data_IF_725222984305
#
_entry.id   IF_725222984305
#
_cell.length_a   1.000
_cell.length_b   1.000
_cell.length_c   1.000
_cell.angle_alpha   90.00
_cell.angle_beta   90.00
_cell.angle_gamma   90.00
#
_symmetry.space_group_name_H-M   'P 1'
#
loop_
_entity.id
_entity.type
_entity.pdbx_description
1 polymer ?
#
# COMPACT_ATOMS: atom_id res chain seq x y z
N UNK A 1 -19.46 -2.60 -31.40
CA UNK A 1 -19.23 -1.74 -30.38
C UNK A 1 -17.35 -1.63 -29.68
N UNK A 2 -17.33 -0.32 -30.91
CA UNK A 2 -15.89 -0.24 -29.97
C UNK A 2 -15.70 0.50 -28.45
N UNK A 3 -15.20 -0.72 -27.90
CA UNK A 3 -14.95 -0.37 -26.54
C UNK A 3 -13.43 1.08 -26.72
N UNK A 4 -14.36 1.95 -26.13
CA UNK A 4 -13.35 3.25 -26.20
C UNK A 4 -12.62 2.84 -24.93
N UNK A 5 -11.51 3.31 -24.52
CA UNK A 5 -10.10 3.14 -23.47
C UNK A 5 -11.01 4.19 -22.68
N UNK A 6 -11.82 3.38 -21.51
CA UNK A 6 -12.01 3.87 -20.51
C UNK A 6 -11.24 5.42 -19.74
N UNK A 7 -11.46 6.43 -19.45
CA UNK A 7 -10.47 7.31 -18.68
C UNK A 7 -9.92 6.83 -17.42
N UNK A 8 -8.70 6.54 -17.11
CA UNK A 8 -7.44 6.33 -15.72
C UNK A 8 -8.48 7.17 -15.03
N UNK A 9 -8.19 8.01 -15.07
CA UNK A 9 -8.64 9.49 -14.25
C UNK A 9 -10.55 9.20 -13.57
N UNK A 10 -11.45 8.75 -14.93
CA UNK A 10 -12.89 8.55 -14.28
C UNK A 10 -12.80 6.85 -13.37
N UNK A 11 -11.99 5.82 -13.39
CA UNK A 11 -12.11 4.69 -13.02
C UNK A 11 -10.92 4.94 -11.41
N UNK A 12 -10.31 6.07 -11.39
CA UNK A 12 -9.75 6.63 -10.57
C UNK A 12 -10.88 7.04 -9.30
N UNK A 13 -11.57 8.44 -10.43
CA UNK A 13 -12.70 8.80 -9.22
C UNK A 13 -13.73 7.63 -9.21
N UNK A 14 -14.43 7.08 -9.85
CA UNK A 14 -14.94 5.81 -8.87
C UNK A 14 -14.38 5.09 -7.79
N UNK A 15 -13.33 4.60 -8.08
CA UNK A 15 -12.50 4.35 -6.80
C UNK A 15 -12.28 4.85 -5.52
N UNK A 16 -12.19 6.18 -5.71
CA UNK A 16 -12.35 7.18 -4.68
C UNK A 16 -13.47 6.86 -3.93
N UNK A 17 -14.20 7.58 -4.88
CA UNK A 17 -15.82 7.60 -4.00
C UNK A 17 -16.68 6.28 -3.42
N UNK A 18 -16.27 4.92 -4.43
CA UNK A 18 -16.59 3.54 -3.70
C UNK A 18 -15.68 3.76 -2.27
N UNK A 19 -14.52 3.76 -1.92
CA UNK A 19 -13.86 3.69 -1.27
C UNK A 19 -14.61 4.66 -0.14
N UNK A 20 -15.16 6.01 -0.21
CA UNK A 20 -15.47 7.13 0.82
C UNK A 20 -16.62 6.54 0.85
N UNK A 21 -17.47 5.66 0.89
CA UNK A 21 -19.08 5.88 0.78
C UNK A 21 -18.91 4.23 1.27
N UNK A 22 -17.40 4.01 1.95
CA UNK A 22 -17.89 2.40 2.90
C UNK A 22 -17.94 2.54 4.17
N UNK A 23 -19.35 2.04 4.64
CA UNK A 23 -20.28 2.35 5.90
C UNK A 23 -20.08 0.68 6.68
N UNK A 24 -18.92 -0.38 7.26
CA UNK A 24 -19.22 -1.54 7.51
C UNK A 24 -19.96 -1.60 8.54
N UNK A 25 -20.64 -2.46 8.80
CA UNK A 25 -21.62 -2.49 9.50
C UNK A 25 -21.06 -4.10 10.30
N UNK A 26 -20.56 -5.27 9.73
CA UNK A 26 -20.06 -6.54 10.90
C UNK A 26 -18.64 -6.25 10.53
N UNK A 27 -17.93 -7.44 11.37
CA UNK A 27 -16.76 -7.53 11.15
C UNK A 27 -16.65 -8.33 9.48
N UNK A 28 -17.25 -8.81 8.70
CA UNK A 28 -16.60 -8.94 7.83
C UNK A 28 -16.47 -8.10 6.58
N UNK A 29 -17.88 -6.72 6.80
CA UNK A 29 -17.34 -5.78 5.79
C UNK A 29 -16.25 -5.05 6.33
N UNK A 30 -15.83 -5.01 7.44
CA UNK A 30 -14.70 -4.17 8.01
C UNK A 30 -13.40 -4.96 6.76
N UNK A 31 -13.43 -6.36 7.38
CA UNK A 31 -12.32 -7.43 6.54
C UNK A 31 -12.50 -6.85 4.62
N UNK A 32 -13.21 -7.27 4.59
CA UNK A 32 -13.63 -6.64 3.38
C UNK A 32 -13.66 -5.41 2.37
N UNK A 33 -13.82 -4.50 3.51
CA UNK A 33 -13.47 -2.77 3.15
C UNK A 33 -11.91 -2.67 3.21
N UNK A 34 -10.72 -3.50 4.30
CA UNK A 34 -9.40 -3.38 4.19
C UNK A 34 -9.03 -4.00 3.01
N UNK A 35 -9.59 -5.03 2.06
CA UNK A 35 -9.25 -5.35 1.01
C UNK A 35 -9.24 -5.06 -0.06
N UNK A 36 -10.30 -4.43 0.09
CA UNK A 36 -10.80 -3.01 -1.06
C UNK A 36 -9.87 -2.01 -0.97
N UNK A 37 -9.44 -1.29 0.21
CA UNK A 37 -8.74 -0.45 -0.23
C UNK A 37 -7.52 -0.51 -0.26
N UNK A 38 -6.56 -2.11 0.08
CA UNK A 38 -5.53 -2.38 -0.29
C UNK A 38 -5.10 -3.28 -1.54
N UNK A 39 -6.29 -3.34 -2.35
CA UNK A 39 -6.18 -3.51 -4.40
C UNK A 39 -6.33 -2.36 -4.69
N UNK A 40 -7.42 -1.45 -4.51
CA UNK A 40 -7.11 0.02 -4.69
C UNK A 40 -6.06 0.19 -4.90
N UNK A 41 -4.84 0.65 -3.44
CA UNK A 41 -3.80 0.97 -3.79
C UNK A 41 -2.88 0.83 -4.35
N UNK A 42 -2.70 -0.96 -4.29
CA UNK A 42 -1.99 -1.66 -5.16
C UNK A 42 -2.11 -1.51 -6.67
N UNK A 43 -3.23 -1.31 -7.46
CA UNK A 43 -3.32 -1.24 -8.40
C UNK A 43 -3.09 0.35 -8.81
N UNK A 44 -3.39 1.68 -8.63
CA UNK A 44 -2.92 2.74 -8.55
C UNK A 44 -1.05 2.79 -8.52
N UNK A 45 -0.28 2.44 -7.19
CA UNK A 45 0.74 1.96 -7.23
C UNK A 45 1.35 1.23 -8.66
N UNK A 46 0.90 0.58 -9.06
CA UNK A 46 1.36 -0.11 -10.21
C UNK A 46 1.56 0.93 -11.31
N UNK A 47 0.46 1.71 -11.65
CA UNK A 47 0.18 2.75 -12.54
C UNK A 47 1.79 3.79 -12.38
N UNK A 48 1.50 4.07 -10.90
CA UNK A 48 3.34 5.18 -10.92
C UNK A 48 4.38 4.62 -11.15
N UNK A 49 4.27 3.25 -10.75
CA UNK A 49 5.86 2.45 -11.39
C UNK A 49 5.88 2.24 -12.58
N UNK A 50 4.80 2.13 -13.32
CA UNK A 50 4.63 2.45 -14.73
C UNK A 50 5.51 3.75 -15.44
N UNK A 51 5.01 4.65 -14.66
CA UNK A 51 5.55 6.18 -15.35
C UNK A 51 6.74 6.47 -14.88
N UNK A 52 6.99 5.77 -13.66
CA UNK A 52 8.34 6.12 -13.16
C UNK A 52 9.23 5.16 -14.34
N UNK A 53 9.10 3.90 -14.34
CA UNK A 53 9.80 2.96 -15.38
C UNK A 53 9.69 3.56 -17.00
N UNK A 54 9.01 3.85 -17.11
CA UNK A 54 8.45 4.78 -18.79
C UNK A 54 9.33 6.24 -18.43
N UNK A 55 9.81 6.91 -17.79
CA UNK A 55 10.57 8.28 -17.60
C UNK A 55 9.69 9.02 -17.73
N UNK A 56 7.97 9.26 -17.96
CA UNK A 56 6.91 9.69 -17.78
C UNK A 56 7.21 10.95 -17.03
N UNK A 57 7.47 10.75 -15.88
CA UNK A 57 8.15 12.04 -14.58
C UNK A 57 8.77 13.44 -15.14
N UNK A 58 9.44 12.75 -15.82
CA UNK A 58 10.32 14.06 -16.62
C UNK A 58 9.52 14.87 -17.10
N UNK A 59 8.31 15.13 -17.72
CA UNK A 59 7.38 16.39 -18.24
C UNK A 59 7.01 17.00 -16.96
N UNK A 60 6.92 16.47 -15.81
CA UNK A 60 6.77 17.26 -14.09
C UNK A 60 7.73 17.90 -13.83
N UNK A 61 6.93 19.48 -14.08
CA UNK A 61 8.05 20.51 -13.10
C UNK A 61 8.52 19.86 -11.19
N UNK A 62 9.48 20.90 -11.44
CA UNK A 62 10.05 20.73 -9.69
C UNK A 62 9.25 20.13 -9.05
N UNK A 63 8.26 22.01 -8.61
CA UNK A 63 7.67 21.62 -7.59
C UNK A 63 6.00 20.57 -7.74
N UNK A 64 5.60 19.90 -9.51
CA UNK A 64 5.04 18.74 -8.79
C UNK A 64 5.65 17.74 -8.45
N UNK A 65 6.69 17.53 -8.32
CA UNK A 65 7.37 16.41 -8.45
C UNK A 65 7.61 16.26 -6.89
N UNK A 66 8.36 17.59 -6.17
CA UNK A 66 8.00 17.67 -4.68
C UNK A 66 6.78 17.48 -3.75
N UNK A 67 5.29 17.94 -4.60
CA UNK A 67 4.19 17.55 -4.20
C UNK A 67 3.94 15.67 -4.42
N UNK A 68 4.27 15.15 -5.50
CA UNK A 68 4.08 14.30 -5.69
C UNK A 68 4.94 12.86 -4.26
N UNK A 69 5.88 13.49 -4.33
CA UNK A 69 6.90 13.02 -3.52
C UNK A 69 6.56 12.97 -2.13
N UNK A 70 6.40 14.04 -1.34
CA UNK A 70 4.91 14.42 -0.22
C UNK A 70 4.24 13.74 0.28
N UNK A 71 3.40 13.34 -0.94
CA UNK A 71 2.17 12.61 -0.58
C UNK A 71 2.40 11.16 -0.56
N UNK A 72 2.93 10.59 -1.73
CA UNK A 72 3.35 9.27 -1.33
C UNK A 72 4.47 8.87 -0.01
N UNK A 73 5.20 9.93 -0.10
CA UNK A 73 6.18 9.60 1.67
C UNK A 73 5.43 9.11 2.46
N UNK A 74 4.35 10.32 2.49
CA UNK A 74 3.34 10.18 3.67
C UNK A 74 2.89 8.87 3.88
N UNK A 75 2.20 8.96 2.66
CA UNK A 75 0.93 7.68 2.60
C UNK A 75 2.05 6.30 2.97
N UNK A 76 3.09 6.05 2.60
CA UNK A 76 4.11 4.90 2.51
C UNK A 76 4.80 4.81 3.95
N UNK A 77 4.73 5.81 4.59
CA UNK A 77 5.28 5.75 6.34
C UNK A 77 4.05 4.99 7.44
N UNK A 78 2.81 5.97 6.86
CA UNK A 78 1.71 5.32 7.47
C UNK A 78 1.66 4.23 7.34
N UNK A 79 1.02 3.33 5.98
CA UNK A 79 0.91 2.35 6.14
C UNK A 79 1.78 1.17 6.53
N UNK A 80 3.43 1.64 6.23
CA UNK A 80 4.43 0.65 7.02
C UNK A 80 4.17 0.68 8.23
N UNK A 81 4.04 1.97 8.99
CA UNK A 81 3.97 1.75 10.58
C UNK A 81 2.81 1.07 11.05
N UNK A 82 1.45 0.73 10.12
CA UNK A 82 0.47 0.21 10.36
C UNK A 82 0.59 -1.11 10.34
N UNK A 83 1.71 -1.49 9.16
CA UNK A 83 2.40 -2.79 8.83
C UNK A 83 2.61 -3.83 9.71
N UNK A 84 4.27 -2.67 10.50
CA UNK A 84 5.05 -3.25 11.58
C UNK A 84 4.05 -3.64 12.90
N UNK A 85 3.41 -2.40 13.01
CA UNK A 85 2.35 -2.66 14.32
C UNK A 85 0.99 -3.71 14.39
N UNK A 86 0.95 -4.58 13.40
CA UNK A 86 0.05 -5.36 13.25
C UNK A 86 0.54 -6.44 12.87
N UNK A 87 1.92 -6.93 12.58
CA UNK A 87 2.25 -7.60 11.70
C UNK A 87 3.24 -8.54 13.35
N UNK A 88 4.16 -7.46 13.46
CA UNK A 88 4.64 -7.77 15.17
C UNK A 88 3.95 -8.41 16.59
N UNK A 89 2.89 -7.63 16.63
CA UNK A 89 1.60 -8.33 17.36
C UNK A 89 1.40 -9.64 17.16
N UNK A 90 1.30 -9.73 15.72
CA UNK A 90 0.99 -11.18 15.31
C UNK A 90 1.84 -12.15 15.78
N UNK A 91 2.60 -11.85 14.79
CA UNK A 91 3.91 -12.70 15.34
C UNK A 91 4.68 -13.05 16.54
N UNK A 92 4.32 -12.08 17.87
CA UNK A 92 4.43 -12.45 19.29
C UNK A 92 3.36 -13.21 19.59
N UNK A 93 1.73 -13.41 19.57
CA UNK A 93 0.72 -13.83 19.99
C UNK A 93 0.74 -15.15 19.02
N UNK A 94 1.17 -15.74 17.78
CA UNK A 94 0.97 -16.65 17.21
C UNK A 94 2.81 -17.62 17.26
N UNK A 95 3.78 -16.87 18.06
CA UNK A 95 4.97 -17.86 17.73
C UNK A 95 5.77 -17.80 16.55
N UNK A 96 5.45 -17.28 15.51
CA UNK A 96 5.87 -16.94 13.93
C UNK A 96 7.62 -16.60 14.30
N UNK A 97 7.91 -15.70 15.53
CA UNK A 97 8.88 -14.98 15.77
C UNK A 97 9.98 -15.99 15.77
N UNK A 98 11.14 -16.96 14.80
CA UNK A 98 12.06 -17.82 15.08
C UNK A 98 13.27 -16.83 16.01
N UNK A 99 13.19 -17.04 16.83
CA UNK A 99 14.43 -17.22 18.22
C UNK A 99 15.82 -17.23 17.24
N UNK A 100 16.01 -15.96 17.00
CA UNK A 100 17.60 -16.17 16.75
C UNK A 100 18.38 -17.11 17.05
N UNK A 101 19.84 -18.10 16.58
CA UNK A 101 20.25 -19.34 17.43
C UNK A 101 21.13 -18.03 19.09
N UNK A 102 21.24 -18.32 19.63
CA UNK A 102 21.54 -17.87 20.84
C UNK A 102 23.41 -18.48 20.18
N UNK A 103 24.12 -17.21 20.37
CA UNK A 103 25.79 -16.37 19.62
C UNK A 103 26.72 -17.50 20.86
N UNK A 104 26.00 -17.63 21.46
CA UNK A 104 27.08 -17.71 22.89
C UNK A 104 27.59 -19.34 23.19
N UNK A 105 27.13 -20.27 22.36
CA UNK A 105 27.76 -21.79 22.29
C UNK A 105 28.72 -22.06 21.06
N UNK A 106 29.50 -21.15 21.12
CA UNK A 106 30.73 -21.44 19.73
C UNK A 106 31.73 -21.22 20.39
N UNK A 107 32.23 -20.97 21.59
CA UNK A 107 34.14 -20.72 21.82
C UNK A 107 34.02 -21.77 23.00
N UNK A 108 33.91 -23.37 23.18
CA UNK A 108 34.36 -23.90 23.31
C UNK A 108 34.16 -25.39 22.82
N UNK A 109 35.51 -25.48 22.25
CA UNK A 109 36.10 -26.61 21.74
C UNK A 109 37.59 -26.49 21.49
#
# INVERSE_FOLDING_TARGET
MSDEPKSWVEEARNRVKRISDLDPQDRLDIVYGIGLCCSTLAKSMQGWMQWIGNLSLKDFERPELEEIFGIIKKATVQLMELDIDKTEKYEQSHGLRQKAPDRQNRLVS
#
